data_IF_432884991713
#
_entry.id   IF_432884991713
#
_cell.length_a   1.000
_cell.length_b   1.000
_cell.length_c   1.000
_cell.angle_alpha   90.00
_cell.angle_beta   90.00
_cell.angle_gamma   90.00
#
_symmetry.space_group_name_H-M   'P 1'
#
loop_
_entity.id
_entity.type
_entity.pdbx_description
1 polymer ?
#
# COMPACT_ATOMS: atom_id res chain seq x y z
N UNK A 1 18.51 23.75 -75.63
CA UNK A 1 19.81 24.05 -75.97
C UNK A 1 20.41 24.27 -74.78
N UNK A 2 21.64 23.52 -74.64
CA UNK A 2 22.38 23.11 -73.48
C UNK A 2 22.95 24.40 -73.12
N UNK A 3 23.54 24.60 -71.42
CA UNK A 3 24.59 24.44 -70.93
C UNK A 3 24.60 24.28 -69.46
N UNK A 4 25.56 23.18 -69.05
CA UNK A 4 25.94 23.07 -67.66
C UNK A 4 26.84 24.22 -66.96
N UNK A 5 26.47 24.28 -65.44
CA UNK A 5 27.66 24.09 -64.91
C UNK A 5 27.19 23.61 -63.34
N UNK A 6 28.32 22.81 -63.43
CA UNK A 6 28.27 21.27 -62.31
C UNK A 6 29.04 22.09 -60.56
N UNK A 7 28.86 22.56 -59.58
CA UNK A 7 29.71 21.77 -58.95
C UNK A 7 29.52 21.46 -57.92
N UNK A 8 30.47 19.88 -57.86
CA UNK A 8 30.99 18.91 -57.32
C UNK A 8 31.39 19.23 -55.73
N UNK A 9 30.85 19.04 -54.43
CA UNK A 9 31.96 19.07 -53.22
C UNK A 9 31.91 17.61 -52.65
N UNK A 10 33.14 17.38 -52.78
CA UNK A 10 33.80 15.67 -52.13
C UNK A 10 33.88 16.62 -50.11
N UNK A 11 33.25 16.21 -49.88
CA UNK A 11 33.58 15.57 -48.38
C UNK A 11 34.01 14.36 -48.08
N UNK A 12 35.30 14.63 -47.70
CA UNK A 12 36.49 13.51 -47.26
C UNK A 12 35.96 12.57 -45.74
N UNK A 13 35.58 11.33 -46.31
CA UNK A 13 34.97 10.59 -45.05
C UNK A 13 36.90 9.84 -44.44
N UNK A 14 37.15 10.63 -43.83
CA UNK A 14 38.60 9.65 -43.22
C UNK A 14 37.98 8.67 -42.09
N UNK A 15 38.61 7.45 -42.79
CA UNK A 15 38.64 6.10 -41.99
C UNK A 15 39.59 6.30 -40.94
N UNK A 16 38.85 6.16 -39.83
CA UNK A 16 39.90 6.06 -39.04
C UNK A 16 39.53 4.30 -38.53
N UNK A 17 40.87 3.42 -38.63
CA UNK A 17 40.75 2.14 -38.89
C UNK A 17 41.02 2.07 -37.37
N UNK A 18 40.11 1.39 -36.27
CA UNK A 18 40.30 1.11 -35.25
C UNK A 18 40.71 -0.44 -35.22
N UNK A 19 42.14 -0.99 -34.54
CA UNK A 19 42.12 -2.37 -34.25
C UNK A 19 41.33 -2.72 -33.29
N UNK A 20 41.17 -4.21 -33.48
CA UNK A 20 40.06 -4.58 -32.77
C UNK A 20 41.37 -5.22 -31.56
N UNK A 21 40.85 -4.61 -30.24
CA UNK A 21 41.61 -4.49 -28.23
C UNK A 21 40.80 -5.82 -28.58
N UNK A 22 41.38 -6.85 -28.24
CA UNK A 22 41.12 -8.17 -27.56
C UNK A 22 40.60 -7.86 -26.09
N UNK A 23 39.25 -7.87 -25.50
CA UNK A 23 39.81 -7.41 -24.21
C UNK A 23 38.85 -8.64 -23.90
N UNK A 24 39.98 -9.41 -22.93
CA UNK A 24 39.36 -10.69 -22.07
C UNK A 24 38.05 -10.68 -20.81
N UNK A 25 37.60 -11.19 -21.41
CA UNK A 25 35.88 -11.22 -20.77
C UNK A 25 36.28 -11.84 -19.49
N UNK A 26 35.85 -11.02 -18.48
CA UNK A 26 35.96 -11.17 -16.83
C UNK A 26 34.37 -11.32 -16.91
N UNK A 27 33.76 -12.62 -16.91
CA UNK A 27 32.10 -12.32 -16.52
C UNK A 27 32.35 -11.45 -14.83
N UNK A 28 31.72 -10.50 -15.01
CA UNK A 28 31.05 -9.64 -14.16
C UNK A 28 30.01 -9.21 -14.74
N UNK A 29 28.42 -9.25 -14.57
CA UNK A 29 27.17 -8.34 -14.53
C UNK A 29 26.73 -7.66 -15.75
N UNK A 30 26.01 -8.78 -16.65
CA UNK A 30 25.01 -7.86 -17.64
C UNK A 30 24.57 -7.19 -17.05
N UNK A 31 23.95 -5.98 -16.71
CA UNK A 31 23.00 -5.31 -16.62
C UNK A 31 21.64 -5.80 -16.98
N UNK A 32 21.07 -6.77 -15.88
CA UNK A 32 19.61 -6.96 -15.98
C UNK A 32 18.50 -5.78 -15.45
N UNK A 33 18.30 -4.94 -16.73
CA UNK A 33 17.47 -4.54 -16.84
C UNK A 33 16.13 -5.68 -15.97
N UNK A 34 15.05 -4.97 -15.86
CA UNK A 34 14.03 -5.41 -14.67
C UNK A 34 14.15 -6.47 -13.22
N UNK A 35 14.00 -5.59 -12.34
CA UNK A 35 13.32 -6.47 -11.31
C UNK A 35 13.35 -5.85 -9.83
N UNK A 36 13.15 -4.94 -9.91
CA UNK A 36 12.80 -3.61 -8.49
C UNK A 36 10.41 -4.22 -8.33
N UNK A 37 10.42 -4.80 -9.11
CA UNK A 37 8.97 -4.35 -8.91
C UNK A 37 8.16 -5.65 -8.12
N UNK A 38 9.25 -6.52 -7.53
CA UNK A 38 9.11 -7.81 -7.02
C UNK A 38 9.73 -8.37 -5.81
N UNK A 39 10.47 -7.09 -5.37
CA UNK A 39 11.08 -7.67 -4.30
C UNK A 39 10.03 -7.68 -3.16
N UNK A 40 9.38 -8.62 -1.99
CA UNK A 40 8.99 -8.70 -1.08
C UNK A 40 9.10 -7.26 -0.03
N UNK A 41 8.22 -6.48 0.63
CA UNK A 41 8.97 -5.61 1.70
C UNK A 41 9.37 -6.82 3.17
N UNK A 42 10.59 -6.59 3.62
CA UNK A 42 10.77 -7.35 4.81
C UNK A 42 9.55 -7.53 5.76
N UNK A 43 8.65 -8.39 5.83
CA UNK A 43 8.25 -8.73 6.80
C UNK A 43 8.69 -8.58 8.40
N UNK A 44 7.89 -8.01 9.10
CA UNK A 44 7.80 -7.89 10.48
C UNK A 44 7.99 -9.09 11.24
N UNK A 45 9.03 -9.61 12.00
CA UNK A 45 9.25 -10.98 12.27
C UNK A 45 8.66 -11.33 13.77
N UNK A 46 7.63 -10.73 13.90
CA UNK A 46 6.89 -10.95 14.92
C UNK A 46 5.19 -10.86 14.57
N UNK A 47 4.69 -10.74 13.75
CA UNK A 47 3.77 -10.72 12.74
C UNK A 47 3.07 -12.27 12.63
N UNK A 48 2.07 -12.69 13.45
CA UNK A 48 1.86 -13.93 13.54
C UNK A 48 1.30 -14.09 11.90
N UNK A 49 1.61 -15.57 12.05
CA UNK A 49 1.51 -16.60 10.98
C UNK A 49 -0.24 -16.71 10.59
N UNK A 50 -1.11 -16.42 11.56
CA UNK A 50 -2.89 -15.70 11.08
C UNK A 50 -3.32 -14.55 10.46
N UNK A 51 -2.19 -13.99 10.42
CA UNK A 51 -2.33 -12.37 10.12
C UNK A 51 -1.88 -12.62 8.68
N UNK A 52 -0.19 -13.56 8.61
CA UNK A 52 0.19 -13.24 7.04
C UNK A 52 -0.53 -13.96 5.84
N UNK A 53 -1.24 -15.03 6.56
CA UNK A 53 -1.80 -16.15 5.63
C UNK A 53 -3.11 -15.67 4.94
N UNK A 54 -3.96 -14.81 5.46
CA UNK A 54 -5.44 -14.30 5.30
C UNK A 54 -5.59 -12.92 3.99
N UNK A 55 -4.09 -12.44 3.44
CA UNK A 55 -4.45 -11.59 2.48
C UNK A 55 -3.09 -10.44 2.37
N UNK A 56 -1.85 -10.66 3.43
CA UNK A 56 -0.46 -9.94 2.97
C UNK A 56 -1.03 -8.89 3.41
N UNK A 57 0.24 -7.85 2.91
CA UNK A 57 0.56 -6.59 3.25
C UNK A 57 -0.52 -5.69 1.64
N UNK A 58 -0.92 -6.53 0.98
CA UNK A 58 -1.64 -5.52 -0.14
C UNK A 58 -3.23 -5.64 0.28
N UNK A 59 -3.54 -6.86 0.57
CA UNK A 59 -5.07 -6.96 0.22
C UNK A 59 -5.94 -7.57 1.35
N UNK A 60 -6.06 -6.84 2.20
CA UNK A 60 -6.82 -7.36 3.54
C UNK A 60 -7.85 -7.74 3.34
N UNK A 61 -8.61 -7.98 2.13
CA UNK A 61 -10.15 -7.85 2.17
C UNK A 61 -10.83 -7.02 2.91
N UNK A 62 -12.41 -7.65 2.96
CA UNK A 62 -13.50 -6.96 3.88
C UNK A 62 -14.27 -7.30 4.99
N UNK A 63 -13.65 -8.29 5.50
CA UNK A 63 -13.62 -9.03 6.83
C UNK A 63 -12.65 -8.56 7.40
N UNK A 64 -12.91 -7.80 8.90
CA UNK A 64 -12.53 -8.32 9.81
C UNK A 64 -11.99 -9.60 10.54
N UNK A 65 -10.59 -9.85 10.79
CA UNK A 65 -10.24 -11.57 11.27
C UNK A 65 -9.50 -11.70 12.52
N UNK A 66 -10.34 -10.61 13.09
CA UNK A 66 -10.23 -10.34 14.97
C UNK A 66 -11.22 -10.64 15.53
N UNK A 67 -10.97 -11.03 16.80
CA UNK A 67 -11.72 -11.44 18.03
C UNK A 67 -12.80 -9.65 18.07
N UNK A 68 -14.12 -9.62 18.06
CA UNK A 68 -15.08 -7.85 18.25
C UNK A 68 -15.30 -8.17 16.79
N UNK A 69 -15.43 -8.83 15.63
CA UNK A 69 -16.10 -8.27 14.78
C UNK A 69 -15.76 -6.78 13.91
N UNK A 70 -14.51 -5.94 14.48
CA UNK A 70 -14.65 -4.56 13.99
C UNK A 70 -13.32 -4.74 13.88
N UNK A 71 -12.54 -3.94 12.69
CA UNK A 71 -11.25 -3.12 12.74
C UNK A 71 -10.78 -2.68 12.33
N UNK A 72 -10.08 -1.67 12.22
CA UNK A 72 -9.06 -0.52 11.21
C UNK A 72 -8.20 -0.82 10.69
N UNK A 73 -7.81 -0.47 9.42
CA UNK A 73 -6.89 -0.93 8.47
C UNK A 73 -6.29 0.38 8.04
N UNK A 74 -5.08 0.65 8.00
CA UNK A 74 -4.22 1.91 7.51
C UNK A 74 -3.45 1.48 6.00
N UNK A 75 -3.22 1.96 5.68
CA UNK A 75 -2.84 1.80 4.33
C UNK A 75 -1.72 2.80 4.01
N UNK A 76 -0.64 2.91 3.53
CA UNK A 76 0.03 3.81 3.02
C UNK A 76 0.76 3.51 2.05
N UNK A 77 0.02 4.60 0.85
CA UNK A 77 0.38 4.46 -0.65
C UNK A 77 1.53 5.31 -1.42
N UNK A 78 2.55 4.71 -1.62
CA UNK A 78 3.66 5.75 -2.61
C UNK A 78 3.40 5.20 -4.06
N UNK A 79 2.85 5.69 -5.03
CA UNK A 79 3.26 5.56 -6.59
C UNK A 79 4.10 6.75 -7.34
N UNK A 80 4.90 5.98 -8.23
CA UNK A 80 5.80 6.98 -8.23
C UNK A 80 5.42 7.32 -9.82
N UNK A 81 5.82 8.87 -9.99
CA UNK A 81 4.73 9.58 -11.42
C UNK A 81 6.05 9.80 -12.06
N UNK A 82 5.80 9.63 -13.10
CA UNK A 82 6.85 10.54 -14.29
C UNK A 82 6.53 11.93 -14.12
N UNK A 83 8.10 12.27 -13.74
CA UNK A 83 8.43 13.53 -14.47
C UNK A 83 7.82 14.47 -15.80
N UNK A 84 7.37 15.55 -15.77
CA UNK A 84 6.39 15.87 -16.82
C UNK A 84 6.73 17.25 -17.46
N UNK A 85 7.57 17.26 -18.61
CA UNK A 85 7.88 18.86 -18.83
C UNK A 85 9.73 19.39 -18.36
N UNK A 86 10.21 18.16 -18.56
CA UNK A 86 11.54 18.68 -17.42
C UNK A 86 11.09 18.35 -16.25
N UNK A 87 10.71 18.92 -15.26
CA UNK A 87 10.36 18.82 -14.27
C UNK A 87 10.74 16.96 -13.39
N UNK A 88 10.86 17.33 -12.48
CA UNK A 88 12.05 16.15 -11.23
C UNK A 88 10.04 15.46 -11.10
N UNK A 89 10.32 13.88 -10.74
CA UNK A 89 9.56 13.03 -10.93
C UNK A 89 8.53 13.55 -9.17
N UNK A 90 7.57 13.57 -9.53
CA UNK A 90 6.59 13.59 -7.69
C UNK A 90 5.65 12.77 -7.63
N UNK A 91 6.39 11.67 -6.43
CA UNK A 91 5.19 10.88 -6.52
C UNK A 91 3.69 10.81 -5.35
N UNK A 92 2.35 10.32 -5.84
CA UNK A 92 1.67 10.47 -5.19
C UNK A 92 1.21 9.69 -4.51
N UNK A 93 1.30 10.19 -3.14
CA UNK A 93 1.37 9.37 -1.41
C UNK A 93 -0.05 9.82 -1.50
N UNK A 94 -0.59 8.30 -0.84
CA UNK A 94 -1.72 8.48 -0.28
C UNK A 94 -2.04 7.74 1.08
N UNK A 95 -2.73 8.53 1.90
CA UNK A 95 -3.26 7.29 3.50
C UNK A 95 -4.57 7.54 3.64
N UNK A 96 -4.99 5.95 3.35
CA UNK A 96 -6.26 5.70 3.73
C UNK A 96 -6.51 4.72 4.71
N UNK A 97 -7.67 4.71 5.67
CA UNK A 97 -8.21 4.31 6.76
C UNK A 97 -9.60 3.66 6.41
N UNK A 98 -9.49 2.50 6.66
CA UNK A 98 -10.70 1.62 6.11
C UNK A 98 -11.21 1.20 7.59
N UNK A 99 -12.48 1.16 7.78
CA UNK A 99 -13.18 0.16 9.00
C UNK A 99 -14.11 -0.98 8.06
N UNK A 100 -13.45 -1.89 8.95
CA UNK A 100 -14.12 -3.66 8.55
C UNK A 100 -14.81 -3.92 9.87
N UNK A 101 -16.23 -4.45 9.03
CA UNK A 101 -16.87 -5.21 10.16
C UNK A 101 -17.74 -6.42 9.53
N UNK A 102 -17.93 -7.47 10.89
CA UNK A 102 -18.41 -8.41 10.67
C UNK A 102 -19.34 -8.63 11.97
N UNK A 103 -20.70 -8.60 11.30
CA UNK A 103 -22.02 -9.09 12.50
C UNK A 103 -23.00 -10.00 11.25
N UNK A 104 -23.54 -10.84 11.75
CA UNK A 104 -24.04 -12.00 11.63
C UNK A 104 -23.72 -12.76 9.95
N UNK A 105 -22.76 -13.43 10.00
CA UNK A 105 -21.87 -14.00 9.10
C UNK A 105 -21.98 -12.99 7.40
N UNK A 106 -22.05 -11.71 7.92
CA UNK A 106 -21.97 -10.43 7.09
C UNK A 106 -20.98 -9.43 7.32
N UNK A 107 -20.09 -9.30 6.70
CA UNK A 107 -19.13 -8.21 6.63
C UNK A 107 -19.02 -7.36 5.98
N UNK A 108 -17.69 -6.32 6.03
CA UNK A 108 -17.89 -4.96 4.92
C UNK A 108 -16.75 -4.18 5.26
N UNK A 109 -16.56 -3.14 4.45
CA UNK A 109 -15.66 -2.38 4.37
C UNK A 109 -15.52 -1.01 4.41
N UNK A 110 -15.40 -0.32 4.76
CA UNK A 110 -16.35 1.20 5.02
C UNK A 110 -15.08 1.85 5.60
N UNK A 111 -14.59 3.19 4.28
CA UNK A 111 -14.01 4.01 4.13
C UNK A 111 -14.08 5.17 5.44
N UNK A 112 -12.57 5.62 6.12
CA UNK A 112 -13.16 6.61 7.14
C UNK A 112 -11.80 7.46 7.66
N UNK A 113 -11.68 8.20 8.55
CA UNK A 113 -10.62 8.68 8.95
C UNK A 113 -9.49 8.31 9.67
N UNK A 114 -8.49 9.04 10.23
CA UNK A 114 -7.29 8.20 11.16
C UNK A 114 -7.66 7.61 12.21
N UNK A 115 -8.62 8.68 12.91
CA UNK A 115 -9.27 8.36 14.16
C UNK A 115 -10.49 7.92 14.45
N UNK A 116 -10.57 7.47 13.33
CA UNK A 116 -12.17 7.26 12.22
C UNK A 116 -13.09 6.64 12.85
N UNK A 117 -14.26 7.69 12.95
CA UNK A 117 -15.41 6.28 13.13
C UNK A 117 -16.13 6.34 12.27
N UNK A 118 -16.60 5.17 12.17
CA UNK A 118 -17.79 4.49 11.20
C UNK A 118 -18.84 3.72 11.26
N UNK A 119 -19.90 3.71 10.30
CA UNK A 119 -20.87 3.68 10.56
C UNK A 119 -21.38 2.38 9.63
N UNK A 120 -22.31 1.25 10.31
CA UNK A 120 -22.72 0.29 9.57
C UNK A 120 -23.83 -0.25 9.81
N UNK A 121 -24.65 -1.27 8.67
CA UNK A 121 -26.27 -1.41 9.23
C UNK A 121 -25.76 -3.68 9.10
N UNK A 122 -25.65 -3.88 10.21
CA UNK A 122 -25.03 -5.52 10.54
C UNK A 122 -26.90 -5.89 11.12
N UNK A 123 -27.56 -7.14 10.22
CA UNK A 123 -28.46 -7.77 10.68
C UNK A 123 -29.57 -6.70 11.31
N UNK A 124 -29.88 -5.62 10.87
CA UNK A 124 -30.73 -5.08 10.29
C UNK A 124 -30.51 -3.77 11.76
N UNK A 125 -29.73 -3.77 11.82
CA UNK A 125 -28.90 -3.18 13.23
C UNK A 125 -28.14 -1.90 13.33
N UNK A 126 -28.52 -0.70 13.11
CA UNK A 126 -27.12 0.38 13.17
C UNK A 126 -26.39 0.49 13.79
N UNK A 127 -24.83 0.58 13.66
CA UNK A 127 -23.98 -0.01 14.84
C UNK A 127 -22.95 1.26 14.30
N UNK A 128 -22.42 2.09 15.26
CA UNK A 128 -21.26 2.76 14.82
C UNK A 128 -20.25 2.16 15.60
N UNK A 129 -18.88 2.32 15.53
CA UNK A 129 -17.64 2.33 15.63
C UNK A 129 -16.62 3.01 15.82
N UNK A 130 -16.08 3.74 16.72
CA UNK A 130 -14.96 4.65 16.80
C UNK A 130 -13.45 3.79 17.35
N UNK A 131 -12.11 4.27 17.12
CA UNK A 131 -11.13 3.75 17.01
C UNK A 131 -10.40 5.72 17.70
N UNK A 132 -9.59 5.22 18.73
CA UNK A 132 -9.09 6.61 19.47
C UNK A 132 -7.54 6.05 19.66
N UNK A 133 -6.77 6.20 18.57
CA UNK A 133 -5.54 5.52 18.22
C UNK A 133 -4.61 5.85 19.34
N UNK A 134 -4.63 7.30 19.42
CA UNK A 134 -4.06 7.54 20.85
C UNK A 134 -3.88 7.60 22.42
N UNK A 135 -5.37 6.99 22.58
CA UNK A 135 -5.58 6.29 23.93
C UNK A 135 -5.68 4.80 24.18
N UNK A 136 -5.03 3.98 22.13
CA UNK A 136 -5.34 2.78 22.62
C UNK A 136 -6.57 2.07 23.33
N UNK A 137 -7.92 2.83 22.10
CA UNK A 137 -9.20 2.24 22.69
C UNK A 137 -9.88 1.93 22.10
N UNK A 138 -11.34 1.43 21.57
CA UNK A 138 -12.37 1.54 20.24
C UNK A 138 -13.68 1.10 21.27
N UNK A 139 -14.54 1.57 20.59
CA UNK A 139 -16.15 1.03 21.09
C UNK A 139 -17.08 1.00 20.09
N UNK A 140 -18.22 -0.10 20.19
CA UNK A 140 -19.08 -0.19 19.41
C UNK A 140 -20.51 0.23 19.85
N UNK A 141 -20.74 0.78 19.17
CA UNK A 141 -22.27 1.23 19.91
C UNK A 141 -23.27 0.24 18.75
N UNK A 142 -24.76 -0.10 19.43
CA UNK A 142 -25.74 -0.56 18.96
C UNK A 142 -26.91 0.08 19.10
N UNK A 143 -27.57 0.69 18.15
CA UNK A 143 -28.22 2.00 18.13
C UNK A 143 -29.47 1.94 18.18
N UNK A 144 -29.64 0.49 18.45
CA UNK A 144 -31.20 -0.33 19.06
C UNK A 144 -31.67 0.07 19.94
N UNK A 145 -30.52 -0.44 20.94
CA UNK A 145 -30.26 -0.74 22.41
C UNK A 145 -29.86 0.30 22.98
N UNK A 146 -28.56 0.83 22.42
CA UNK A 146 -27.92 1.86 22.83
C UNK A 146 -26.77 1.25 23.47
N UNK A 147 -26.71 0.00 23.88
CA UNK A 147 -25.84 -0.69 24.19
C UNK A 147 -24.00 -0.28 23.67
N UNK A 148 -23.18 0.16 24.50
CA UNK A 148 -22.01 0.29 24.14
C UNK A 148 -21.06 -0.72 24.54
N UNK A 149 -20.15 -1.04 23.70
CA UNK A 149 -18.95 -2.18 24.12
C UNK A 149 -17.84 -1.13 24.15
N UNK A 150 -17.04 -1.47 24.93
CA UNK A 150 -15.30 -1.27 24.75
C UNK A 150 -14.29 -2.20 24.77
N UNK A 151 -13.29 -1.74 24.07
CA UNK A 151 -11.87 -2.41 24.04
C UNK A 151 -10.64 -1.91 24.06
N UNK A 152 -9.37 -2.14 24.78
CA UNK A 152 -8.26 -1.76 24.54
C UNK A 152 -8.21 -2.07 22.95
N UNK A 153 -6.91 -1.31 22.08
CA UNK A 153 -6.66 -1.98 20.94
C UNK A 153 -4.91 -2.34 21.04
N UNK A 154 -4.72 -3.30 20.17
CA UNK A 154 -3.59 -3.71 19.40
C UNK A 154 -2.90 -3.28 18.07
N UNK A 155 -2.04 -3.20 17.65
CA UNK A 155 -1.61 -2.02 16.15
C UNK A 155 -0.75 -3.52 15.74
N UNK A 156 -1.16 -4.08 14.54
CA UNK A 156 0.31 -5.13 13.33
C UNK A 156 0.01 -4.32 12.72
N UNK A 157 1.30 -4.70 12.32
CA UNK A 157 2.21 -3.85 11.14
C UNK A 157 2.64 -4.73 9.97
N UNK A 158 1.72 -4.96 8.97
CA UNK A 158 2.12 -6.19 7.90
C UNK A 158 3.44 -5.79 7.06
N UNK A 159 3.49 -4.76 7.22
CA UNK A 159 5.05 -4.27 6.19
C UNK A 159 3.86 -3.90 4.88
N UNK A 160 5.08 -3.47 3.88
CA UNK A 160 4.43 -3.41 2.23
C UNK A 160 4.31 -4.20 1.11
N UNK A 161 3.93 -3.64 0.10
CA UNK A 161 3.71 -4.56 -1.46
C UNK A 161 4.43 -3.12 -2.28
N UNK A 162 4.83 -3.51 -3.36
CA UNK A 162 5.02 -3.02 -4.22
C UNK A 162 5.04 -1.29 -3.95
N UNK A 163 3.42 -0.69 -4.49
CA UNK A 163 2.98 0.56 -3.85
C UNK A 163 2.89 1.03 -2.82
N UNK A 164 2.22 -0.05 -1.72
CA UNK A 164 1.77 0.42 -0.45
C UNK A 164 3.21 -0.25 0.07
N UNK A 165 3.29 1.15 1.27
CA UNK A 165 4.47 0.85 1.67
C UNK A 165 4.35 0.76 3.26
N UNK A 166 3.19 0.53 3.50
CA UNK A 166 2.80 -0.09 4.69
C UNK A 166 1.26 -0.39 5.26
N UNK A 167 1.29 -1.22 5.50
CA UNK A 167 -0.30 -1.49 6.05
C UNK A 167 0.11 -1.55 7.52
N UNK A 168 -1.17 -0.94 8.72
CA UNK A 168 -1.20 -1.48 9.84
C UNK A 168 -2.70 -1.97 9.81
N UNK A 169 -2.91 -2.93 11.02
CA UNK A 169 -4.39 -3.00 11.52
C UNK A 169 -4.59 -2.99 12.88
N UNK A 170 -5.67 -2.48 12.99
CA UNK A 170 -5.81 -2.18 14.16
C UNK A 170 -7.01 -2.54 15.12
N UNK A 171 -6.87 -3.66 15.99
CA UNK A 171 -7.92 -4.42 16.42
C UNK A 171 -8.27 -4.56 17.78
N UNK A 172 -9.51 -4.83 17.96
CA UNK A 172 -9.45 -4.85 19.74
C UNK A 172 -8.84 -5.51 20.55
N UNK A 173 -8.45 -5.52 21.77
CA UNK A 173 -8.02 -6.29 22.85
C UNK A 173 -9.25 -6.83 23.54
N UNK A 174 -8.68 -6.78 25.19
CA UNK A 174 -9.69 -7.50 26.30
C UNK A 174 -10.80 -6.11 26.54
N UNK A 175 -12.04 -6.29 26.73
CA UNK A 175 -13.15 -5.13 27.16
C UNK A 175 -12.69 -4.57 28.17
N UNK A 176 -12.99 -3.25 28.03
CA UNK A 176 -12.53 -2.13 28.94
C UNK A 176 -13.56 -1.31 29.99
N UNK A 177 -13.71 -0.42 30.43
CA UNK A 177 -14.89 0.24 30.88
C UNK A 177 -15.12 1.24 29.76
N UNK A 178 -16.13 1.83 29.58
CA UNK A 178 -16.52 2.51 28.42
C UNK A 178 -17.01 4.12 29.35
N UNK A 179 -15.70 4.39 29.50
CA UNK A 179 -15.73 5.98 30.23
C UNK A 179 -15.34 7.11 29.47
N UNK A 180 -15.72 6.97 27.98
CA UNK A 180 -15.35 7.76 27.13
C UNK A 180 -16.53 8.56 25.98
#
# INVERSE_FOLDING_TARGET
>A
MFFLKQALILGMAAFVAATPVAITENSATALVKDSIANAPAPQSANVSNDILARGGSCNQGDCPDYNGGVDLIYQWTVIPQPGVGGAPPIPLVTMEYHGRWNHCDKCGRVKTSSDGCFSFTGCGVKQDVCIDEKNKRMHRIYRDTGRKKCWGITSHGLGGCGFVKETIVFTPTDEIPCNW
#
